data_IF_600156433419
#
_entry.id   IF_600156433419
#
_cell.length_a   1.000
_cell.length_b   1.000
_cell.length_c   1.000
_cell.angle_alpha   90.00
_cell.angle_beta   90.00
_cell.angle_gamma   90.00
#
_symmetry.space_group_name_H-M   'P 1'
#
loop_
_entity.id
_entity.type
_entity.pdbx_description
1 polymer ?
#
# COMPACT_ATOMS: atom_id res chain seq x y z
N UNK A 1 -40.16 -44.77 -60.58
CA UNK A 1 -40.28 -43.57 -59.50
C UNK A 1 -38.93 -43.19 -59.39
N UNK A 2 -38.73 -42.39 -59.24
CA UNK A 2 -37.47 -41.89 -58.56
C UNK A 2 -37.73 -41.68 -57.28
N UNK A 3 -36.34 -42.11 -56.29
CA UNK A 3 -37.11 -42.24 -55.00
C UNK A 3 -37.03 -40.50 -54.51
N UNK A 4 -37.93 -39.64 -53.36
CA UNK A 4 -37.88 -38.61 -53.16
C UNK A 4 -36.71 -38.06 -52.83
N UNK A 5 -36.14 -37.35 -52.91
CA UNK A 5 -34.66 -36.49 -53.06
C UNK A 5 -34.71 -35.92 -51.80
N UNK A 6 -33.41 -36.77 -50.85
CA UNK A 6 -33.26 -36.46 -49.19
C UNK A 6 -33.32 -34.93 -48.97
N UNK A 7 -34.02 -34.37 -48.08
CA UNK A 7 -33.88 -32.85 -47.89
C UNK A 7 -32.71 -32.46 -47.54
N UNK A 8 -31.99 -31.16 -48.24
CA UNK A 8 -30.79 -30.79 -48.46
C UNK A 8 -30.57 -30.74 -46.59
N UNK A 9 -29.58 -30.53 -46.23
CA UNK A 9 -28.84 -30.69 -44.57
C UNK A 9 -29.83 -29.45 -43.77
N UNK A 10 -29.81 -28.60 -44.34
CA UNK A 10 -30.90 -27.34 -43.99
C UNK A 10 -32.29 -27.03 -43.86
N UNK A 11 -33.01 -28.03 -44.59
CA UNK A 11 -34.14 -27.73 -45.20
C UNK A 11 -35.21 -28.65 -44.51
N UNK A 12 -34.65 -29.63 -43.75
CA UNK A 12 -35.61 -30.99 -42.84
C UNK A 12 -36.23 -30.19 -41.69
N UNK A 13 -37.42 -29.67 -41.56
CA UNK A 13 -37.63 -29.66 -40.12
C UNK A 13 -37.94 -30.12 -38.97
N UNK A 14 -37.58 -31.72 -38.99
CA UNK A 14 -37.57 -32.23 -37.91
C UNK A 14 -35.82 -32.58 -37.45
N UNK A 15 -34.86 -32.45 -38.42
CA UNK A 15 -33.74 -32.08 -37.61
C UNK A 15 -33.58 -30.20 -37.29
N UNK A 16 -34.23 -29.31 -38.22
CA UNK A 16 -34.48 -27.97 -37.35
C UNK A 16 -34.47 -28.33 -35.85
N UNK A 17 -35.86 -28.65 -35.62
CA UNK A 17 -36.58 -28.91 -34.37
C UNK A 17 -35.48 -29.82 -33.34
N UNK A 18 -34.64 -30.62 -33.99
CA UNK A 18 -34.13 -31.22 -32.47
C UNK A 18 -33.05 -30.45 -32.45
N UNK A 19 -31.94 -29.92 -33.43
CA UNK A 19 -31.23 -29.11 -33.17
C UNK A 19 -31.67 -27.93 -32.18
N UNK A 20 -32.65 -27.43 -32.23
CA UNK A 20 -33.20 -26.39 -31.70
C UNK A 20 -33.63 -26.96 -30.09
N UNK A 21 -33.59 -27.36 -30.00
CA UNK A 21 -33.90 -29.05 -28.99
C UNK A 21 -32.58 -29.16 -28.07
N UNK A 22 -32.04 -29.26 -29.04
CA UNK A 22 -30.59 -29.41 -28.16
C UNK A 22 -29.72 -28.38 -27.89
N UNK A 23 -29.87 -27.39 -28.82
CA UNK A 23 -29.40 -26.11 -28.04
C UNK A 23 -30.03 -24.84 -27.42
N UNK A 24 -31.18 -25.65 -26.27
CA UNK A 24 -31.49 -25.42 -25.43
C UNK A 24 -31.51 -25.94 -24.71
N UNK A 25 -30.93 -27.31 -24.61
CA UNK A 25 -30.56 -27.97 -23.44
C UNK A 25 -29.40 -28.30 -23.13
N UNK A 26 -28.04 -27.37 -23.94
CA UNK A 26 -27.01 -27.27 -24.20
C UNK A 26 -26.72 -25.78 -23.20
N UNK A 27 -27.73 -24.91 -23.90
CA UNK A 27 -28.13 -23.22 -23.28
C UNK A 27 -28.52 -23.49 -21.48
N UNK A 28 -28.77 -24.45 -21.18
CA UNK A 28 -29.71 -24.68 -19.51
C UNK A 28 -28.55 -25.61 -18.87
N UNK A 29 -28.19 -26.31 -19.59
CA UNK A 29 -26.85 -27.17 -18.83
C UNK A 29 -25.48 -26.67 -18.75
N UNK A 30 -25.10 -25.98 -19.67
CA UNK A 30 -24.25 -24.30 -19.13
C UNK A 30 -24.39 -23.13 -18.39
N UNK A 31 -25.63 -23.28 -18.23
CA UNK A 31 -25.97 -22.29 -16.99
C UNK A 31 -25.79 -23.12 -15.59
N UNK A 32 -26.62 -24.00 -15.59
CA UNK A 32 -26.71 -24.91 -14.87
C UNK A 32 -24.88 -25.46 -14.01
N UNK A 33 -24.18 -25.66 -14.87
CA UNK A 33 -22.56 -25.58 -14.85
C UNK A 33 -21.90 -24.39 -14.21
N UNK A 34 -22.57 -23.30 -15.37
CA UNK A 34 -21.87 -21.77 -14.54
C UNK A 34 -22.01 -21.82 -13.31
N UNK A 35 -23.64 -21.57 -12.55
CA UNK A 35 -23.71 -21.54 -11.32
C UNK A 35 -23.63 -22.21 -10.57
N UNK A 36 -23.49 -23.60 -10.94
CA UNK A 36 -22.39 -24.36 -9.65
C UNK A 36 -20.72 -24.11 -9.92
N UNK A 37 -20.28 -23.95 -10.75
CA UNK A 37 -18.79 -23.66 -10.42
C UNK A 37 -18.71 -22.04 -9.80
N UNK A 38 -19.92 -21.39 -10.36
CA UNK A 38 -19.48 -19.80 -9.02
C UNK A 38 -19.76 -20.24 -7.91
N UNK A 39 -20.53 -21.06 -7.40
CA UNK A 39 -21.10 -21.56 -6.32
C UNK A 39 -19.73 -22.40 -5.47
N UNK A 40 -19.49 -22.95 -6.57
CA UNK A 40 -17.90 -23.93 -5.84
C UNK A 40 -16.60 -22.68 -5.38
N UNK A 41 -16.56 -21.65 -6.49
CA UNK A 41 -15.72 -20.77 -6.27
C UNK A 41 -15.91 -19.99 -5.17
N UNK A 42 -17.32 -19.42 -5.27
CA UNK A 42 -17.50 -18.71 -3.98
C UNK A 42 -16.99 -19.22 -2.58
N UNK A 43 -18.04 -20.94 -2.08
CA UNK A 43 -17.61 -21.57 -0.99
C UNK A 43 -16.15 -21.74 -1.11
N UNK A 44 -15.40 -21.95 -1.19
CA UNK A 44 -14.04 -21.91 -1.39
C UNK A 44 -13.71 -20.71 -0.96
N UNK A 45 -14.16 -19.20 -1.75
CA UNK A 45 -13.51 -18.16 -1.27
C UNK A 45 -13.54 -17.75 0.26
N UNK A 46 -14.87 -17.88 0.63
CA UNK A 46 -15.59 -17.25 2.14
C UNK A 46 -15.28 -18.21 2.91
N UNK A 47 -14.26 -18.16 3.31
CA UNK A 47 -12.99 -18.79 4.71
C UNK A 47 -13.90 -18.22 5.74
N UNK A 48 -13.57 -18.73 6.86
CA UNK A 48 -13.98 -18.46 8.18
C UNK A 48 -13.05 -16.70 8.19
N UNK A 49 -11.86 -17.19 8.44
CA UNK A 49 -11.16 -16.17 8.63
C UNK A 49 -11.15 -15.02 8.28
N UNK A 50 -11.54 -14.51 7.16
CA UNK A 50 -11.87 -13.62 6.22
C UNK A 50 -13.42 -12.53 7.58
N UNK A 51 -13.97 -13.39 7.95
CA UNK A 51 -15.17 -12.56 8.33
C UNK A 51 -14.64 -11.58 9.76
N UNK A 52 -13.38 -13.07 10.67
CA UNK A 52 -12.51 -11.94 11.93
C UNK A 52 -12.41 -10.61 10.98
N UNK A 53 -11.17 -10.34 9.74
CA UNK A 53 -10.61 -9.34 9.22
C UNK A 53 -11.63 -8.42 9.05
N UNK A 54 -12.99 -8.78 8.44
CA UNK A 54 -13.87 -8.16 7.81
C UNK A 54 -14.51 -6.85 8.99
N UNK A 55 -14.98 -7.50 10.31
CA UNK A 55 -15.04 -7.42 11.74
C UNK A 55 -14.06 -6.41 12.14
N UNK A 56 -12.97 -6.92 12.29
CA UNK A 56 -11.31 -6.12 12.87
C UNK A 56 -11.31 -4.59 11.83
N UNK A 57 -11.92 -4.24 10.24
CA UNK A 57 -11.61 -3.34 9.87
C UNK A 57 -12.23 -2.20 10.45
N UNK A 58 -13.79 -3.09 10.58
CA UNK A 58 -14.94 -2.01 11.29
C UNK A 58 -14.30 -1.66 13.03
N UNK A 59 -13.62 -2.70 13.72
CA UNK A 59 -13.28 -1.96 14.93
C UNK A 59 -12.24 -1.02 15.11
N UNK A 60 -11.12 -1.42 13.87
CA UNK A 60 -9.65 -0.48 13.66
C UNK A 60 -10.67 0.96 13.05
N UNK A 61 -11.24 1.17 12.01
CA UNK A 61 -12.00 2.35 12.01
C UNK A 61 -12.39 2.87 13.22
N UNK A 62 -13.30 2.68 13.90
CA UNK A 62 -13.79 2.88 15.34
C UNK A 62 -13.02 3.29 16.13
N UNK A 63 -12.03 2.34 16.86
CA UNK A 63 -10.63 2.80 17.68
C UNK A 63 -9.93 3.73 16.93
N UNK A 64 -9.63 4.09 15.64
CA UNK A 64 -8.58 5.03 15.39
C UNK A 64 -9.31 6.56 15.36
N UNK A 65 -10.44 6.23 14.96
CA UNK A 65 -11.13 7.95 14.85
C UNK A 65 -11.45 8.06 16.54
N UNK A 66 -12.02 6.97 17.04
CA UNK A 66 -11.82 7.68 18.66
C UNK A 66 -10.83 8.24 19.29
N UNK A 67 -9.48 7.68 18.66
CA UNK A 67 -8.31 8.30 19.44
C UNK A 67 -7.64 9.17 18.37
N UNK A 68 -8.15 9.89 17.38
CA UNK A 68 -7.81 10.88 16.51
C UNK A 68 -8.84 12.65 17.04
N UNK A 69 -10.09 11.59 17.09
CA UNK A 69 -11.05 12.89 18.14
C UNK A 69 -10.17 12.83 19.57
N UNK A 70 -9.70 12.16 20.62
CA UNK A 70 -9.09 12.26 21.65
C UNK A 70 -7.86 13.41 21.50
N UNK A 71 -6.75 12.64 20.69
CA UNK A 71 -6.18 13.54 20.12
C UNK A 71 -5.87 14.87 19.79
N UNK A 72 -7.26 15.11 18.31
CA UNK A 72 -7.84 16.78 18.75
C UNK A 72 -8.43 17.40 19.90
N UNK A 73 -9.06 16.69 20.62
CA UNK A 73 -9.31 17.35 21.72
C UNK A 73 -8.35 17.62 23.03
N UNK A 74 -7.02 17.07 22.82
CA UNK A 74 -6.03 17.11 23.78
C UNK A 74 -5.44 18.47 23.37
N UNK A 75 -5.34 19.48 22.28
CA UNK A 75 -4.87 20.74 22.27
C UNK A 75 -5.67 21.25 22.90
N UNK A 76 -5.09 22.18 23.80
CA UNK A 76 -5.62 23.38 24.42
C UNK A 76 -6.37 24.39 23.89
N UNK A 77 -7.57 24.53 24.45
CA UNK A 77 -8.49 25.50 23.04
C UNK A 77 -7.91 26.95 23.04
N UNK A 78 -7.28 27.52 24.06
CA UNK A 78 -6.57 28.66 23.68
C UNK A 78 -5.29 28.58 23.00
N UNK A 79 -4.53 27.41 22.96
CA UNK A 79 -3.69 26.73 21.33
C UNK A 79 -4.38 26.82 20.11
N UNK A 80 -5.59 26.37 20.10
CA UNK A 80 -6.35 26.38 18.76
C UNK A 80 -6.97 27.37 18.34
N UNK A 81 -7.22 28.15 19.26
CA UNK A 81 -7.50 29.81 18.95
C UNK A 81 -6.54 30.75 18.57
N UNK A 82 -5.66 30.78 18.87
CA UNK A 82 -4.21 31.14 18.69
C UNK A 82 -3.79 31.20 17.23
N UNK A 83 -4.18 29.59 17.17
CA UNK A 83 -3.59 28.98 15.72
C UNK A 83 -4.54 29.57 14.62
N UNK A 84 -5.64 29.51 14.74
CA UNK A 84 -6.60 29.88 14.03
C UNK A 84 -6.96 31.33 13.63
N UNK A 85 -6.47 32.25 14.73
CA UNK A 85 -5.95 33.74 14.59
C UNK A 85 -4.74 34.02 13.69
N UNK A 86 -4.00 33.12 13.85
CA UNK A 86 -2.88 32.98 13.12
C UNK A 86 -3.07 32.74 12.06
N UNK A 87 -3.56 31.97 11.11
CA UNK A 87 -3.66 31.46 9.83
C UNK A 87 -4.80 32.49 9.42
N UNK A 88 -5.93 32.63 10.02
CA UNK A 88 -6.72 34.04 9.07
C UNK A 88 -5.41 35.22 9.25
N UNK A 89 -4.62 35.20 10.25
CA UNK A 89 -3.70 36.87 9.63
C UNK A 89 -3.15 36.21 8.74
N UNK A 90 -2.46 35.14 8.44
CA UNK A 90 -1.69 34.66 6.88
C UNK A 90 -1.89 34.55 6.09
N UNK A 91 -3.87 34.19 6.28
CA UNK A 91 -4.50 34.94 4.88
C UNK A 91 -4.86 35.85 4.43
N UNK A 92 -5.14 36.50 5.35
CA UNK A 92 -4.92 38.36 5.07
C UNK A 92 -3.80 39.32 4.34
N UNK A 93 -2.43 38.56 4.95
CA UNK A 93 -1.48 38.87 4.68
C UNK A 93 -0.84 38.28 2.98
N UNK A 94 -1.41 37.14 2.93
CA UNK A 94 -0.88 36.46 1.66
C UNK A 94 -1.63 37.08 0.51
N UNK A 95 -3.14 37.28 0.94
CA UNK A 95 -4.15 38.03 -0.18
C UNK A 95 -3.80 39.63 -0.36
N UNK A 96 -3.24 40.45 0.41
CA UNK A 96 -2.25 41.53 0.29
C UNK A 96 -1.38 40.97 -0.73
N UNK A 97 -0.16 40.37 -0.36
CA UNK A 97 0.72 39.68 -1.07
C UNK A 97 0.51 39.19 -2.58
N UNK A 98 -0.35 38.89 -3.07
CA UNK A 98 -0.72 37.65 -3.96
C UNK A 98 0.04 37.82 -5.41
N UNK A 99 0.02 39.46 -5.47
CA UNK A 99 0.12 39.61 -6.66
C UNK A 99 2.28 39.37 -6.39
N UNK A 100 2.63 40.02 -5.44
CA UNK A 100 4.09 39.78 -5.56
C UNK A 100 4.60 38.44 -5.40
N UNK A 101 3.78 37.59 -4.78
CA UNK A 101 3.75 36.19 -4.41
C UNK A 101 4.20 35.68 -5.93
N UNK A 102 2.79 36.09 -6.82
CA UNK A 102 2.57 35.39 -7.91
C UNK A 102 3.36 36.00 -9.22
N UNK A 103 4.55 37.02 -8.82
CA UNK A 103 5.32 37.97 -9.88
C UNK A 103 6.49 36.85 -9.82
N UNK A 104 6.94 36.61 -7.92
CA UNK A 104 8.57 35.70 -7.78
C UNK A 104 7.99 34.63 -7.94
N UNK A 105 6.89 33.49 -8.50
CA UNK A 105 6.77 32.36 -8.71
C UNK A 105 7.42 32.91 -10.34
N UNK A 106 6.52 32.90 -11.13
CA UNK A 106 6.58 33.77 -12.29
C UNK A 106 8.00 33.93 -12.75
N UNK A 107 9.06 34.27 -12.36
CA UNK A 107 10.08 34.91 -12.78
C UNK A 107 11.33 33.29 -12.02
N UNK A 108 10.58 32.19 -11.04
CA UNK A 108 11.17 31.15 -10.46
C UNK A 108 10.68 30.22 -11.62
N UNK A 109 9.94 30.30 -11.97
CA UNK A 109 9.94 29.57 -13.69
C UNK A 109 10.47 29.48 -14.80
N UNK A 110 10.95 31.00 -14.72
CA UNK A 110 11.72 31.42 -16.07
C UNK A 110 12.92 30.68 -15.76
N UNK A 111 13.27 31.00 -14.28
CA UNK A 111 14.80 30.81 -14.22
C UNK A 111 14.89 28.87 -14.29
N UNK A 112 13.73 28.24 -14.01
CA UNK A 112 13.54 26.58 -14.03
C UNK A 112 13.49 26.57 -15.48
N UNK A 113 13.62 27.29 -16.15
CA UNK A 113 13.41 27.18 -17.87
C UNK A 113 14.89 27.62 -18.19
N UNK A 114 15.78 28.20 -17.45
CA UNK A 114 16.90 28.34 -18.30
C UNK A 114 17.41 27.39 -17.49
N UNK A 115 17.49 27.18 -16.42
CA UNK A 115 17.78 25.68 -15.68
C UNK A 115 18.03 25.11 -16.61
N UNK A 116 17.04 24.58 -16.66
CA UNK A 116 16.43 23.13 -17.67
C UNK A 116 17.49 23.09 -19.05
N UNK A 117 17.39 24.28 -19.94
CA UNK A 117 18.29 24.39 -20.89
C UNK A 117 20.02 24.38 -20.77
N UNK A 118 20.29 24.61 -19.84
CA UNK A 118 21.63 24.70 -19.27
C UNK A 118 22.24 23.21 -18.98
N UNK A 119 21.05 22.79 -18.11
CA UNK A 119 21.09 21.41 -17.43
C UNK A 119 21.13 20.40 -18.40
N UNK A 120 20.24 20.43 -19.75
CA UNK A 120 20.39 19.51 -20.90
C UNK A 120 22.12 19.63 -21.35
N UNK A 121 22.24 20.48 -22.07
CA UNK A 121 23.21 21.04 -21.91
C UNK A 121 24.65 20.57 -21.52
N UNK A 122 24.65 20.93 -20.46
CA UNK A 122 25.96 20.08 -19.74
C UNK A 122 26.28 18.99 -19.22
N UNK A 123 25.10 18.33 -19.60
CA UNK A 123 24.49 16.70 -19.74
C UNK A 123 24.98 16.31 -21.56
N UNK A 124 24.47 17.00 -22.20
CA UNK A 124 25.09 16.28 -23.62
C UNK A 124 26.43 16.19 -24.47
N UNK A 125 27.04 17.87 -23.51
CA UNK A 125 28.63 17.87 -23.39
C UNK A 125 29.27 17.21 -22.48
N UNK A 126 28.72 16.67 -21.44
CA UNK A 126 29.61 15.75 -20.68
C UNK A 126 29.80 14.42 -21.60
N UNK A 127 28.59 13.92 -22.08
CA UNK A 127 28.29 12.77 -22.87
C UNK A 127 29.16 12.70 -24.00
N UNK A 128 29.79 13.69 -24.59
CA UNK A 128 30.35 14.19 -26.05
C UNK A 128 32.08 13.99 -25.52
N UNK A 129 32.36 14.51 -24.54
CA UNK A 129 33.28 14.43 -24.06
C UNK A 129 34.27 13.08 -23.58
N UNK A 130 33.28 11.90 -23.38
CA UNK A 130 33.40 10.42 -23.26
C UNK A 130 33.55 10.03 -24.54
N UNK A 131 33.30 10.60 -25.50
CA UNK A 131 33.22 10.16 -26.94
C UNK A 131 34.73 10.69 -27.12
N UNK A 132 35.10 11.94 -27.15
CA UNK A 132 36.23 12.38 -27.44
C UNK A 132 37.15 12.30 -27.14
N UNK A 133 37.19 11.84 -25.39
CA UNK A 133 38.07 11.25 -24.78
C UNK A 133 38.50 9.30 -25.56
N UNK A 134 37.69 8.78 -25.48
CA UNK A 134 37.78 7.27 -26.43
C UNK A 134 38.66 7.62 -27.79
N UNK A 135 37.98 8.61 -28.48
CA UNK A 135 38.58 9.39 -29.61
C UNK A 135 39.85 9.88 -29.43
N UNK A 136 40.45 9.78 -28.41
CA UNK A 136 42.13 10.74 -27.97
C UNK A 136 42.81 9.29 -28.03
N UNK A 137 42.21 8.37 -27.04
CA UNK A 137 43.03 7.46 -26.64
C UNK A 137 43.23 6.48 -27.55
N UNK A 138 42.04 6.13 -28.60
CA UNK A 138 42.63 5.23 -29.47
C UNK A 138 43.66 5.66 -30.61
N UNK A 139 43.32 7.22 -30.66
CA UNK A 139 44.36 7.49 -31.81
C UNK A 139 45.76 8.08 -31.07
N UNK A 140 45.70 7.85 -29.58
CA UNK A 140 47.13 7.92 -28.37
C UNK A 140 47.70 6.56 -28.97
N UNK A 141 46.61 5.40 -28.96
CA UNK A 141 47.29 4.05 -28.67
C UNK A 141 47.69 3.39 -30.05
N UNK A 142 47.07 4.11 -31.10
CA UNK A 142 47.77 4.01 -32.46
C UNK A 142 49.13 4.61 -33.27
N UNK A 143 49.02 5.30 -32.30
CA UNK A 143 50.44 6.88 -32.39
C UNK A 143 49.96 7.34 -33.99
N UNK A 144 48.69 7.41 -34.06
CA UNK A 144 48.30 8.76 -34.95
C UNK A 144 49.04 9.98 -35.33
N UNK A 145 49.29 10.40 -36.54
CA UNK A 145 49.36 11.90 -36.36
C UNK A 145 48.49 13.15 -36.09
N UNK A 146 47.07 12.73 -36.16
CA UNK A 146 45.85 13.83 -35.31
C UNK A 146 45.71 13.68 -34.11
N UNK A 147 46.32 12.83 -33.21
CA UNK A 147 46.28 12.61 -31.96
C UNK A 147 46.11 13.97 -31.27
N UNK A 148 47.23 15.10 -31.41
CA UNK A 148 47.38 16.73 -30.69
C UNK A 148 46.33 17.08 -31.15
N UNK A 149 45.00 17.24 -32.15
CA UNK A 149 44.16 18.00 -32.71
C UNK A 149 43.25 16.77 -31.78
N UNK A 150 42.73 15.53 -31.47
CA UNK A 150 41.59 14.96 -30.79
C UNK A 150 41.92 15.64 -29.44
N UNK A 151 43.19 15.83 -28.80
CA UNK A 151 43.56 15.99 -27.40
C UNK A 151 43.01 17.57 -27.05
N UNK A 152 43.44 18.46 -28.16
CA UNK A 152 42.53 19.88 -28.36
C UNK A 152 41.06 19.96 -28.47
N UNK A 153 40.77 19.29 -28.92
CA UNK A 153 38.90 18.73 -29.51
C UNK A 153 38.73 18.63 -27.56
N UNK A 154 38.84 17.59 -27.24
CA UNK A 154 38.98 16.78 -25.36
C UNK A 154 38.77 18.13 -24.66
N UNK A 155 39.83 18.70 -24.82
CA UNK A 155 39.86 20.35 -23.85
C UNK A 155 38.95 21.26 -24.51
N UNK A 156 38.71 21.31 -25.32
CA UNK A 156 37.72 22.75 -25.93
C UNK A 156 36.29 21.76 -25.20
N UNK A 157 35.81 20.82 -25.21
CA UNK A 157 34.59 19.98 -25.05
C UNK A 157 34.68 20.28 -23.14
N UNK A 158 35.95 19.84 -22.47
CA UNK A 158 36.18 20.07 -21.20
C UNK A 158 36.01 21.42 -20.90
N UNK A 159 36.47 22.62 -21.43
CA UNK A 159 36.22 23.96 -21.21
C UNK A 159 35.04 24.52 -20.88
N UNK A 160 34.26 23.99 -22.45
CA UNK A 160 32.77 24.34 -22.46
C UNK A 160 32.11 23.77 -21.75
N UNK A 161 32.15 22.48 -21.13
CA UNK A 161 31.39 21.56 -19.91
C UNK A 161 31.54 22.61 -18.17
N UNK A 162 32.90 22.97 -18.25
CA UNK A 162 33.57 23.86 -17.13
C UNK A 162 32.53 25.38 -17.45
N UNK A 163 32.45 25.97 -18.15
CA UNK A 163 31.51 26.97 -18.34
C UNK A 163 29.87 26.19 -18.02
N UNK A 164 29.46 25.38 -18.67
CA UNK A 164 27.96 25.26 -18.16
C UNK A 164 27.86 24.83 -16.69
N UNK A 165 28.76 24.06 -16.19
CA UNK A 165 28.79 24.08 -14.63
C UNK A 165 29.05 25.32 -13.62
N UNK A 166 29.57 26.33 -14.10
CA UNK A 166 29.83 27.49 -13.53
C UNK A 166 28.07 28.66 -13.83
N UNK A 167 27.77 28.25 -15.21
CA UNK A 167 26.18 28.66 -15.69
C UNK A 167 24.97 28.12 -14.76
N UNK A 168 25.46 26.75 -14.18
CA UNK A 168 24.57 25.70 -13.47
C UNK A 168 24.29 26.32 -12.07
N UNK A 169 25.65 26.70 -11.29
CA UNK A 169 25.47 27.36 -9.96
C UNK A 169 25.14 28.13 -9.98
N UNK A 170 25.06 29.41 -10.90
CA UNK A 170 24.90 30.57 -10.98
C UNK A 170 23.42 31.03 -11.02
N UNK A 171 22.90 30.07 -12.04
CA UNK A 171 21.25 29.85 -11.97
C UNK A 171 20.85 29.40 -11.01
N UNK A 172 20.74 28.13 -10.06
CA UNK A 172 20.74 27.64 -9.12
C UNK A 172 20.63 29.03 -7.88
N UNK A 173 21.79 29.35 -7.78
CA UNK A 173 22.16 30.82 -6.74
C UNK A 173 20.86 31.64 -6.68
N UNK A 174 20.32 31.85 -8.36
CA UNK A 174 19.07 33.46 -8.77
C UNK A 174 17.78 32.33 -8.23
N UNK A 175 17.84 31.17 -8.73
CA UNK A 175 16.48 30.29 -7.90
C UNK A 175 16.41 30.20 -6.55
N UNK A 176 17.54 29.97 -5.87
CA UNK A 176 18.09 29.82 -4.61
C UNK A 176 17.35 31.24 -3.52
N UNK A 177 17.43 32.14 -4.21
CA UNK A 177 17.46 33.49 -4.43
C UNK A 177 15.67 33.51 -3.97
N UNK A 178 15.34 33.16 -5.08
CA UNK A 178 13.94 33.34 -5.44
C UNK A 178 13.09 32.86 -4.83
N UNK A 179 12.93 31.41 -4.74
CA UNK A 179 12.74 30.49 -3.41
C UNK A 179 12.87 31.41 -2.03
N UNK A 180 13.89 32.23 -1.68
CA UNK A 180 13.70 32.61 -0.46
C UNK A 180 12.94 33.52 -0.57
N UNK A 181 12.74 34.69 -1.51
CA UNK A 181 12.04 35.60 -1.36
C UNK A 181 10.53 35.40 -1.37
N UNK A 182 10.61 34.23 -1.60
CA UNK A 182 8.48 33.15 -1.64
C UNK A 182 8.64 33.19 -0.68
N UNK A 183 9.66 32.41 0.44
CA UNK A 183 9.20 31.81 1.17
C UNK A 183 8.91 33.27 2.70
N UNK A 184 9.79 34.56 2.22
CA UNK A 184 9.78 35.56 3.34
C UNK A 184 8.01 36.29 3.04
N UNK A 185 7.90 36.23 1.61
CA UNK A 185 6.83 36.79 1.32
C UNK A 185 5.29 35.68 2.37
N UNK A 186 5.39 34.20 2.08
CA UNK A 186 4.67 33.23 2.84
C UNK A 186 5.22 33.07 4.55
N UNK A 187 5.80 33.75 4.60
CA UNK A 187 6.57 33.28 6.22
C UNK A 187 5.56 33.53 7.34
N UNK A 188 4.55 33.74 7.29
CA UNK A 188 3.62 34.07 7.98
C UNK A 188 2.96 32.30 7.81
N UNK A 189 2.22 32.34 6.68
CA UNK A 189 1.61 30.95 5.96
C UNK A 189 2.58 30.13 6.66
N UNK A 190 3.73 30.09 6.48
CA UNK A 190 4.44 28.58 6.59
C UNK A 190 4.52 28.40 8.35
N UNK A 191 4.68 29.51 9.30
CA UNK A 191 4.46 29.28 10.42
C UNK A 191 3.99 28.62 11.08
N UNK A 192 2.25 29.12 10.77
CA UNK A 192 1.42 28.96 11.07
C UNK A 192 1.21 27.33 10.17
N UNK A 193 1.41 26.90 9.44
CA UNK A 193 1.47 25.88 9.08
C UNK A 193 2.22 24.50 9.66
N UNK A 194 3.49 24.93 10.05
CA UNK A 194 4.38 24.37 10.19
C UNK A 194 3.86 24.29 12.58
N UNK A 195 3.52 25.02 12.57
CA UNK A 195 2.69 25.34 14.18
C UNK A 195 1.74 24.30 14.22
N UNK A 196 0.57 24.37 13.11
CA UNK A 196 -0.44 23.35 13.20
C UNK A 196 -0.11 22.03 12.63
N UNK A 197 1.22 21.44 12.12
CA UNK A 197 1.38 20.21 11.75
C UNK A 197 2.28 19.56 13.03
N UNK A 198 2.38 20.67 14.07
CA UNK A 198 3.38 20.26 15.30
C UNK A 198 2.04 19.82 16.60
N UNK A 199 1.45 21.29 16.46
CA UNK A 199 0.23 20.90 17.53
C UNK A 199 -0.86 19.62 16.73
N UNK A 200 -1.21 19.53 16.22
CA UNK A 200 -1.87 18.21 15.40
C UNK A 200 -1.33 17.02 14.49
N UNK A 201 0.25 16.85 14.93
CA UNK A 201 0.63 15.79 14.40
C UNK A 201 0.23 14.46 14.50
N UNK A 202 -0.32 14.38 15.76
CA UNK A 202 -0.63 12.96 16.32
C UNK A 202 -2.21 12.43 15.09
N UNK A 203 -3.33 13.88 15.20
CA UNK A 203 -4.51 14.06 14.50
C UNK A 203 -4.22 13.10 12.88
N UNK A 204 -3.15 14.31 12.34
CA UNK A 204 -3.12 14.10 10.88
C UNK A 204 -2.32 12.67 10.75
N UNK A 205 -1.39 11.75 11.82
CA UNK A 205 -1.12 10.73 10.81
C UNK A 205 -2.25 9.73 11.46
N UNK A 206 -3.40 10.32 12.25
CA UNK A 206 -4.57 9.26 12.44
C UNK A 206 -5.55 9.23 11.20
N UNK A 207 -5.27 10.38 11.18
CA UNK A 207 -6.41 10.65 9.87
C UNK A 207 -6.18 10.13 8.53
N UNK A 208 -4.84 10.31 8.34
CA UNK A 208 -4.30 9.55 6.97
C UNK A 208 -4.22 7.74 7.54
N UNK A 209 -4.14 7.64 8.71
CA UNK A 209 -3.86 6.22 8.97
C UNK A 209 -5.51 6.06 8.39
N UNK A 210 -6.74 6.80 8.88
CA UNK A 210 -8.18 6.53 8.47
C UNK A 210 -8.53 6.24 6.96
N UNK A 211 -7.88 7.56 6.33
CA UNK A 211 -8.53 7.02 5.02
C UNK A 211 -7.50 6.02 3.92
N UNK A 212 -6.72 4.88 4.75
CA UNK A 212 -6.19 4.22 4.51
C UNK A 212 -6.81 2.77 4.74
N UNK A 213 -7.30 2.94 5.89
CA UNK A 213 -8.01 1.23 6.46
C UNK A 213 -9.78 1.92 5.98
N UNK A 214 -10.14 2.42 5.84
CA UNK A 214 -11.26 2.53 5.45
C UNK A 214 -12.24 1.82 3.98
N UNK A 215 -12.98 1.49 4.45
CA UNK A 215 -13.08 -0.18 2.88
C UNK A 215 -14.19 0.74 2.22
N UNK A 216 -13.09 1.18 0.95
CA UNK A 216 -14.19 2.27 -0.05
C UNK A 216 -14.18 0.99 -1.10
N UNK A 217 -14.77 1.36 -2.19
CA UNK A 217 -15.33 0.58 -3.63
C UNK A 217 -13.79 -0.31 -4.15
N UNK A 218 -12.66 0.40 -3.93
CA UNK A 218 -11.54 -0.27 -4.50
C UNK A 218 -11.30 -1.41 -3.76
N UNK A 219 -11.12 -1.04 -2.51
CA UNK A 219 -11.35 -2.30 -1.65
C UNK A 219 -11.99 -3.69 -1.75
N UNK A 220 -13.62 -3.17 -2.02
CA UNK A 220 -14.62 -3.98 -2.04
C UNK A 220 -14.24 -5.03 -3.07
N UNK A 221 -13.90 -4.34 -4.13
CA UNK A 221 -13.36 -5.10 -6.22
C UNK A 221 -12.28 -5.71 -6.13
N UNK A 222 -10.87 -5.33 -5.29
CA UNK A 222 -9.53 -5.80 -5.01
C UNK A 222 -9.59 -7.03 -4.45
N UNK A 223 -11.03 -7.30 -3.46
CA UNK A 223 -11.29 -8.53 -2.25
C UNK A 223 -12.19 -9.60 -3.34
N UNK A 224 -13.13 -9.11 -4.41
CA UNK A 224 -13.33 -10.43 -5.22
C UNK A 224 -12.96 -11.86 -5.03
N UNK A 225 -13.34 -12.58 -5.47
CA UNK A 225 -12.73 -13.70 -6.61
C UNK A 225 -11.59 -13.89 -7.46
N UNK A 226 -10.57 -14.09 -7.35
CA UNK A 226 -9.80 -13.99 -8.76
C UNK A 226 -9.13 -12.66 -8.46
N UNK A 227 -9.67 -12.08 -8.55
CA UNK A 227 -9.14 -10.67 -8.47
C UNK A 227 -8.23 -10.34 -7.07
N UNK A 228 -8.37 -10.94 -6.25
CA UNK A 228 -7.70 -10.97 -4.53
C UNK A 228 -6.40 -11.44 -4.92
N UNK A 229 -5.96 -12.23 -5.96
CA UNK A 229 -4.66 -12.59 -6.13
C UNK A 229 -3.51 -11.79 -6.09
N UNK A 230 -4.35 -10.61 -6.93
CA UNK A 230 -3.10 -9.54 -7.49
C UNK A 230 -2.53 -8.70 -6.20
N UNK A 231 -3.82 -8.29 -5.15
CA UNK A 231 -3.43 -7.28 -4.56
C UNK A 231 -4.45 -7.39 -3.00
N UNK A 232 -4.79 -8.20 -2.55
CA UNK A 232 -5.68 -8.25 -1.11
C UNK A 232 -5.59 -7.91 0.12
N UNK A 233 -6.81 -7.05 0.01
CA UNK A 233 -6.94 -6.30 1.53
C UNK A 233 -7.07 -7.44 2.57
N UNK A 234 -7.48 -8.87 2.78
CA UNK A 234 -7.70 -9.72 3.59
C UNK A 234 -6.64 -10.66 3.31
N UNK A 235 -5.50 -11.05 3.72
CA UNK A 235 -4.80 -12.16 3.82
C UNK A 235 -4.42 -12.87 5.27
N UNK A 236 -4.12 -13.95 4.70
CA UNK A 236 -3.74 -14.71 5.81
C UNK A 236 -2.11 -14.26 6.55
N UNK A 237 -2.50 -14.03 7.93
CA UNK A 237 -1.16 -13.51 8.06
C UNK A 237 0.06 -14.57 8.66
N UNK A 238 0.68 -14.92 8.44
CA UNK A 238 1.72 -16.18 8.51
C UNK A 238 2.92 -15.22 9.05
N UNK A 239 3.42 -15.57 10.46
CA UNK A 239 4.64 -15.50 11.28
C UNK A 239 5.33 -16.83 11.41
N UNK A 240 6.43 -16.84 11.05
CA UNK A 240 7.67 -17.93 10.93
C UNK A 240 8.51 -17.72 12.31
N UNK A 241 8.30 -18.17 13.36
CA UNK A 241 9.28 -17.79 14.36
C UNK A 241 10.60 -17.99 14.31
N UNK A 242 11.69 -17.04 14.29
CA UNK A 242 13.11 -17.28 14.17
C UNK A 242 13.38 -18.74 15.24
N UNK A 243 14.04 -19.63 14.32
CA UNK A 243 14.48 -20.67 15.33
C UNK A 243 13.84 -21.75 15.63
N UNK A 244 12.43 -22.11 15.59
CA UNK A 244 11.28 -22.85 15.84
C UNK A 244 11.40 -23.80 14.59
N UNK A 245 11.42 -24.73 14.87
CA UNK A 245 10.78 -26.24 13.53
C UNK A 245 9.49 -27.11 14.68
N UNK A 246 8.81 -27.15 13.94
CA UNK A 246 7.91 -28.57 14.27
C UNK A 246 8.77 -29.93 13.68
N UNK A 247 8.39 -30.61 14.75
CA UNK A 247 9.44 -31.72 14.76
C UNK A 247 8.34 -32.72 13.67
N UNK A 248 8.57 -33.19 12.44
CA UNK A 248 8.11 -33.87 11.65
C UNK A 248 9.14 -35.36 11.28
N UNK A 249 8.22 -36.26 10.84
CA UNK A 249 8.54 -37.51 11.01
C UNK A 249 9.97 -37.68 10.34
N UNK A 250 11.46 -37.26 11.10
CA UNK A 250 13.13 -37.18 10.58
C UNK A 250 13.39 -35.89 9.64
N UNK A 251 12.39 -34.71 10.14
CA UNK A 251 13.06 -33.42 8.98
C UNK A 251 12.50 -32.57 10.07
N UNK A 252 13.24 -31.62 10.51
CA UNK A 252 12.15 -30.15 11.35
C UNK A 252 11.93 -29.31 10.43
N UNK A 253 10.75 -29.21 10.26
CA UNK A 253 9.81 -28.14 9.30
C UNK A 253 9.67 -26.61 10.32
N UNK A 254 10.29 -25.68 9.42
CA UNK A 254 9.80 -23.78 10.13
C UNK A 254 8.89 -24.13 10.81
N UNK A 255 8.53 -23.87 11.88
CA UNK A 255 7.30 -23.42 12.64
C UNK A 255 6.75 -22.31 12.20
N UNK A 256 4.69 -22.72 12.16
CA UNK A 256 4.16 -21.25 11.37
C UNK A 256 3.21 -21.27 12.15
N UNK A 257 2.73 -20.03 12.13
CA UNK A 257 1.96 -18.95 12.98
C UNK A 257 1.01 -18.60 12.39
N UNK A 258 -0.46 -18.42 12.37
CA UNK A 258 -1.50 -17.79 11.61
C UNK A 258 -2.70 -17.30 12.70
N UNK A 259 -2.05 -17.44 13.69
CA UNK A 259 -3.24 -16.66 15.07
C UNK A 259 -3.38 -15.24 14.91
N UNK A 260 -2.56 -14.39 14.28
CA UNK A 260 -2.96 -13.02 13.62
C UNK A 260 -3.87 -12.80 12.56
N UNK A 261 -4.52 -13.81 12.09
CA UNK A 261 -5.24 -13.94 11.23
C UNK A 261 -6.53 -13.35 11.14
N UNK A 262 -7.04 -14.11 12.57
CA UNK A 262 -8.34 -13.35 13.39
C UNK A 262 -7.86 -12.67 14.46
N UNK A 263 -6.61 -13.39 14.76
CA UNK A 263 -6.73 -12.00 16.39
C UNK A 263 -5.55 -11.03 15.98
N UNK A 264 -6.49 -10.37 14.83
CA UNK A 264 -5.70 -8.69 14.30
C UNK A 264 -4.89 -7.69 14.88
N UNK A 265 -6.10 -7.50 16.61
CA UNK A 265 -5.53 -6.57 17.70
C UNK A 265 -4.29 -7.10 18.64
N UNK A 266 -4.22 -8.36 18.58
CA UNK A 266 -3.12 -9.08 19.44
C UNK A 266 -1.41 -8.18 20.10
N UNK A 267 -1.25 -7.50 18.87
CA UNK A 267 -0.03 -7.05 19.22
C UNK A 267 0.03 -5.70 18.92
N UNK A 268 -1.27 -4.92 19.28
CA UNK A 268 -1.53 -3.54 18.92
C UNK A 268 -1.86 -3.46 19.77
N UNK A 269 -1.18 -1.85 20.25
CA UNK A 269 -2.02 -1.11 21.37
C UNK A 269 -3.09 -0.33 21.30
N UNK A 270 -4.15 -0.26 21.94
CA UNK A 270 -5.82 0.06 21.81
C UNK A 270 -6.60 -0.17 21.55
N UNK A 271 -6.66 -1.69 21.71
CA UNK A 271 -7.87 -2.27 21.34
C UNK A 271 -7.69 -3.37 22.74
N UNK A 272 -7.27 -2.96 23.55
CA UNK A 272 -7.23 -3.35 25.23
C UNK A 272 -8.99 -3.83 25.53
N UNK A 273 -9.64 -2.78 25.15
CA UNK A 273 -10.92 -2.87 25.56
C UNK A 273 -11.95 -3.81 24.53
N UNK A 274 -11.37 -4.01 23.52
CA UNK A 274 -11.79 -5.01 22.34
C UNK A 274 -12.48 -5.95 23.08
N UNK A 275 -13.52 -6.54 22.55
CA UNK A 275 -14.24 -8.55 21.99
C UNK A 275 -13.11 -8.79 21.72
N UNK A 276 -12.91 -10.40 22.28
CA UNK A 276 -11.92 -11.19 21.62
C UNK A 276 -12.53 -11.86 20.04
N UNK A 277 -11.76 -12.18 19.13
CA UNK A 277 -10.45 -12.29 19.28
C UNK A 277 -9.91 -10.93 19.29
N UNK A 278 -10.00 -9.90 19.14
CA UNK A 278 -9.97 -8.60 18.53
C UNK A 278 -8.83 -7.76 20.00
N UNK A 279 -8.89 -8.26 20.93
CA UNK A 279 -8.33 -8.02 22.51
C UNK A 279 -7.00 -7.69 21.87
N UNK A 280 -6.23 -6.55 22.48
CA UNK A 280 -4.46 -6.65 22.96
C UNK A 280 -4.40 -7.80 23.66
N UNK A 281 -3.20 -8.25 23.36
CA UNK A 281 -2.24 -9.53 24.33
C UNK A 281 -1.95 -8.41 25.64
N UNK A 282 -2.61 -9.16 26.66
CA UNK A 282 -2.36 -9.09 27.92
C UNK A 282 -1.27 -8.30 28.07
N UNK A 283 -0.29 -7.66 28.94
CA UNK A 283 0.82 -7.13 29.38
C UNK A 283 1.83 -7.23 28.30
N UNK A 284 1.10 -6.45 27.22
CA UNK A 284 1.89 -6.31 25.70
C UNK A 284 3.34 -5.70 25.64
N UNK A 285 3.56 -4.95 26.33
CA UNK A 285 5.00 -4.49 26.92
C UNK A 285 5.84 -5.94 27.15
N UNK A 286 5.73 -6.59 28.00
CA UNK A 286 6.36 -7.76 28.40
C UNK A 286 6.48 -8.63 27.76
N UNK A 287 5.48 -9.31 27.11
CA UNK A 287 5.23 -10.28 26.16
C UNK A 287 5.97 -10.27 24.77
N UNK A 288 5.09 -9.26 23.87
CA UNK A 288 5.18 -9.08 22.78
C UNK A 288 5.99 -7.63 22.43
N UNK A 289 6.33 -6.60 23.13
CA UNK A 289 7.42 -5.99 23.31
C UNK A 289 8.69 -5.81 23.41
N UNK A 290 8.61 -6.85 25.08
CA UNK A 290 10.06 -7.38 25.42
C UNK A 290 10.52 -8.22 24.98
N UNK A 291 10.67 -9.32 26.11
CA UNK A 291 12.14 -10.64 25.15
C UNK A 291 11.30 -11.67 24.43
N UNK A 292 9.89 -11.56 24.35
CA UNK A 292 9.29 -12.54 23.44
C UNK A 292 8.66 -12.01 22.35
N UNK A 293 9.17 -11.60 21.36
CA UNK A 293 8.13 -10.99 20.10
C UNK A 293 7.37 -11.86 19.49
N UNK A 294 6.69 -11.80 18.79
CA UNK A 294 5.88 -12.87 17.83
C UNK A 294 6.61 -12.99 16.69
N UNK A 295 7.78 -12.03 15.89
CA UNK A 295 8.51 -13.22 15.18
C UNK A 295 9.73 -13.86 15.84
N UNK A 296 9.56 -14.05 16.86
CA UNK A 296 11.09 -15.25 17.36
C UNK A 296 10.38 -16.14 18.42
N UNK A 297 8.94 -16.16 18.84
CA UNK A 297 8.45 -16.96 19.99
C UNK A 297 6.84 -17.72 19.33
N UNK A 298 6.47 -17.09 18.33
CA UNK A 298 5.03 -17.06 17.66
C UNK A 298 4.20 -17.49 19.45
N UNK A 299 2.60 -17.23 18.50
CA UNK A 299 1.70 -18.02 19.47
C UNK A 299 1.50 -19.42 20.11
N UNK A 300 1.67 -20.30 19.36
CA UNK A 300 1.74 -21.42 19.88
C UNK A 300 2.59 -22.35 20.33
N UNK A 301 3.87 -21.45 20.79
CA UNK A 301 4.74 -22.02 21.73
C UNK A 301 4.39 -21.45 23.33
N UNK A 302 3.34 -20.69 23.37
CA UNK A 302 2.69 -20.70 24.90
C UNK A 302 1.12 -21.14 25.10
N UNK A 303 0.52 -20.96 23.78
CA UNK A 303 -0.70 -21.52 23.99
C UNK A 303 -1.15 -22.64 23.26
N UNK A 304 0.09 -23.21 22.46
CA UNK A 304 -0.51 -24.96 22.14
C UNK A 304 -1.19 -24.23 20.77
N UNK A 305 -1.11 -25.98 20.25
CA UNK A 305 -2.01 -26.08 19.22
C UNK A 305 -1.60 -25.92 17.91
N UNK A 306 -2.90 -25.98 16.90
CA UNK A 306 -1.96 -26.00 15.59
C UNK A 306 -1.55 -24.24 14.38
N UNK A 307 -0.60 -24.16 14.25
CA UNK A 307 -0.10 -22.72 14.31
C UNK A 307 -1.06 -22.21 12.12
N UNK A 308 -1.24 -23.86 11.68
CA UNK A 308 -1.40 -23.85 10.65
C UNK A 308 -2.69 -23.17 10.08
N UNK A 309 -3.62 -23.64 11.24
CA UNK A 309 -4.71 -23.82 11.46
C UNK A 309 -5.70 -22.22 10.95
N UNK A 310 -6.43 -22.08 10.14
CA UNK A 310 -7.15 -20.70 9.73
C UNK A 310 -9.03 -21.03 9.76
N UNK A 311 -9.16 -21.66 10.87
CA UNK A 311 -10.43 -21.94 11.35
C UNK A 311 -10.90 -22.26 12.15
N UNK A 312 -11.62 -21.82 12.71
CA UNK A 312 -12.09 -22.05 14.30
C UNK A 312 -12.18 -23.46 15.20
N UNK A 313 -12.09 -24.70 14.51
CA UNK A 313 -12.54 -25.78 15.12
C UNK A 313 -10.83 -26.57 14.66
N UNK A 314 -9.70 -25.39 14.06
CA UNK A 314 -8.80 -26.87 13.83
C UNK A 314 -7.81 -25.80 14.27
N UNK A 315 -7.87 -24.61 15.03
CA UNK A 315 -6.83 -23.92 16.01
C UNK A 315 -7.48 -24.82 17.26
N UNK A 316 -6.21 -24.32 18.05
CA UNK A 316 -6.89 -24.62 19.21
C UNK A 316 -7.41 -23.25 20.34
N UNK A 317 -8.62 -23.83 20.53
CA UNK A 317 -8.76 -22.72 21.54
C UNK A 317 -9.73 -23.46 22.67
N UNK A 318 -9.83 -22.96 23.65
CA UNK A 318 -10.08 -23.44 25.04
C UNK A 318 -10.75 -22.20 25.92
N UNK A 319 -12.30 -22.79 25.97
CA UNK A 319 -13.13 -21.85 26.75
C UNK A 319 -12.80 -21.10 28.02
N UNK A 320 -13.21 -19.92 28.59
CA UNK A 320 -12.59 -19.49 29.84
C UNK A 320 -13.50 -19.40 30.74
N UNK A 321 -14.89 -19.99 30.47
CA UNK A 321 -16.04 -20.35 31.28
C UNK A 321 -17.03 -21.73 30.61
N UNK A 322 -17.32 -22.32 31.38
CA UNK A 322 -18.52 -23.10 31.35
C UNK A 322 -19.54 -22.98 30.62
N UNK A 323 -20.40 -21.72 30.48
CA UNK A 323 -21.49 -20.84 29.58
C UNK A 323 -20.60 -20.93 28.07
N UNK A 324 -19.63 -20.51 28.36
CA UNK A 324 -18.95 -20.65 26.91
C UNK A 324 -18.55 -22.26 25.98
N UNK A 325 -18.35 -22.43 26.78
CA UNK A 325 -17.98 -23.91 26.73
C UNK A 325 -19.24 -24.57 26.17
N UNK A 326 -20.41 -24.41 26.74
CA UNK A 326 -21.93 -25.11 26.66
C UNK A 326 -21.92 -24.26 25.16
N UNK A 327 -22.02 -22.91 25.09
CA UNK A 327 -22.44 -22.28 23.52
C UNK A 327 -21.44 -22.66 22.40
N UNK A 328 -20.03 -22.72 22.95
CA UNK A 328 -19.08 -23.54 21.19
C UNK A 328 -19.39 -25.15 21.06
N UNK A 329 -19.70 -25.95 22.12
CA UNK A 329 -20.37 -27.13 22.38
C UNK A 329 -21.01 -27.20 21.13
N UNK A 330 -22.68 -26.30 21.47
CA UNK A 330 -23.98 -26.27 20.44
C UNK A 330 -23.26 -25.85 19.19
N UNK A 331 -22.45 -24.84 18.91
CA UNK A 331 -22.22 -23.94 17.83
C UNK A 331 -21.06 -24.86 16.71
N UNK A 332 -20.55 -25.49 17.36
CA UNK A 332 -19.00 -26.24 16.53
C UNK A 332 -19.72 -27.82 16.68
N UNK A 333 -19.88 -28.14 18.17
CA UNK A 333 -19.71 -29.78 18.39
C UNK A 333 -21.27 -30.41 18.17
N UNK A 334 -22.01 -29.42 18.06
CA UNK A 334 -23.49 -30.00 18.32
C UNK A 334 -23.67 -30.77 19.58
N UNK A 335 -22.97 -30.70 20.60
CA UNK A 335 -23.37 -31.20 22.01
C UNK A 335 -23.04 -30.30 23.24
N UNK A 336 -23.50 -30.82 24.38
CA UNK A 336 -23.50 -29.55 25.52
C UNK A 336 -22.19 -29.18 26.02
N UNK A 337 -20.86 -30.14 25.17
CA UNK A 337 -19.67 -29.92 25.96
C UNK A 337 -18.60 -29.41 24.17
N UNK A 338 -17.32 -28.64 24.80
CA UNK A 338 -16.91 -28.21 23.37
C UNK A 338 -15.79 -29.63 22.89
#
# INVERSE_FOLDING_TARGET
MAPPSKPEPGRDPRMADRARKLDVVFALTSIVMLVAFTVMIWADYDREWKKYQKVFNKVEVQVTEAQAQQAKASVPSAQQQSLQAEMDRAKQEEAQRREAIKKAQGERDKLEGEWYAIDQNFRFTKAEIDVKRYDYEEAAHKNKSNKDKKLADLKDYEDRWEKLRLQLEEVNARKDAKDKEIAQLEATRLDAEKKSKELFGDYNRLEDRLKKIEPGIVTTVRNLPVLDLANPSLKVNQIMPSNLQDDVIFSGTPKVDRCTTCHLGIDKKGFESQPQPFTTHPNLAFYLQGPHPIDKVGCTSCHQGRGRATGFMTAVHIPSTAAQEKDWGKRYSHSDTY
#
